data_IF_647297563056
#
_entry.id   IF_647297563056
#
_cell.length_a   1.000
_cell.length_b   1.000
_cell.length_c   1.000
_cell.angle_alpha   90.00
_cell.angle_beta   90.00
_cell.angle_gamma   90.00
#
_symmetry.space_group_name_H-M   'P 1'
#
loop_
_entity.id
_entity.type
_entity.pdbx_description
1 polymer ?
#
# COMPACT_ATOMS: atom_id res chain seq x y z
N UNK A 1 24.67 -13.08 -3.48
CA UNK A 1 23.54 -13.48 -3.51
C UNK A 1 22.82 -12.69 -3.18
N UNK A 2 22.29 -11.63 -4.09
CA UNK A 2 21.36 -10.51 -3.77
C UNK A 2 19.93 -11.04 -2.45
N UNK A 3 19.69 -9.70 -1.33
CA UNK A 3 18.96 -10.40 -0.57
C UNK A 3 17.51 -10.29 -1.27
N UNK A 4 17.11 -11.17 -0.65
CA UNK A 4 15.44 -12.25 -1.29
C UNK A 4 14.85 -10.56 -0.51
N UNK A 5 14.91 -9.55 -1.04
CA UNK A 5 13.50 -8.70 -0.13
C UNK A 5 11.93 -9.05 -0.50
N UNK A 6 12.10 -9.07 1.14
CA UNK A 6 10.46 -9.17 1.88
C UNK A 6 9.46 -8.41 1.41
N UNK A 7 8.43 -8.58 1.08
CA UNK A 7 7.09 -7.28 0.78
C UNK A 7 6.96 -7.36 2.31
N UNK A 8 6.86 -6.42 2.43
CA UNK A 8 6.21 -5.66 4.21
C UNK A 8 4.63 -6.28 4.27
N UNK A 9 4.60 -7.00 5.55
CA UNK A 9 3.25 -7.37 5.72
C UNK A 9 2.58 -6.87 6.92
N UNK A 10 1.27 -7.08 6.45
CA UNK A 10 0.61 -5.94 7.42
C UNK A 10 0.68 -6.44 8.56
N UNK A 11 0.62 -7.86 9.10
CA UNK A 11 1.42 -7.79 10.66
C UNK A 11 2.27 -7.82 10.86
N UNK A 12 3.09 -7.71 10.52
CA UNK A 12 4.62 -7.08 10.79
C UNK A 12 4.65 -5.71 11.31
N UNK A 13 3.69 -4.82 11.38
CA UNK A 13 3.36 -3.33 11.46
C UNK A 13 3.03 -3.16 12.58
N UNK A 14 4.07 -2.22 13.56
CA UNK A 14 3.26 -2.03 14.85
C UNK A 14 1.73 -1.22 15.14
N UNK A 15 1.02 -1.93 15.64
CA UNK A 15 -0.04 -1.08 15.67
C UNK A 15 -0.13 0.65 15.30
N UNK A 16 0.45 0.67 16.51
CA UNK A 16 0.99 2.45 16.63
C UNK A 16 0.93 3.08 15.01
N UNK A 17 1.85 2.41 14.69
CA UNK A 17 2.29 2.98 13.23
C UNK A 17 0.93 2.69 11.86
N UNK A 18 0.02 3.19 11.77
CA UNK A 18 -1.68 3.08 10.85
C UNK A 18 -1.18 2.81 9.74
N UNK A 19 0.16 3.38 8.93
CA UNK A 19 0.88 3.15 7.79
C UNK A 19 2.67 3.01 8.03
N UNK A 20 2.93 2.38 6.62
CA UNK A 20 4.45 2.17 6.60
C UNK A 20 4.84 2.77 5.14
N UNK A 21 5.65 3.16 5.74
CA UNK A 21 7.09 4.02 4.46
C UNK A 21 7.57 2.72 3.78
N UNK A 22 7.10 2.57 2.16
CA UNK A 22 8.11 1.76 1.31
C UNK A 22 8.98 2.67 0.42
N UNK A 23 10.11 2.95 0.30
CA UNK A 23 11.15 4.09 -0.29
C UNK A 23 10.72 3.37 -1.67
N UNK A 24 11.62 4.50 -2.58
CA UNK A 24 11.26 3.78 -3.99
C UNK A 24 12.36 2.51 -4.13
N UNK A 25 13.64 2.91 -3.75
CA UNK A 25 14.31 1.91 -4.04
C UNK A 25 13.70 0.59 -3.74
N UNK A 26 13.25 0.28 -2.24
CA UNK A 26 12.69 -0.87 -1.71
C UNK A 26 11.79 -1.32 -2.83
N UNK A 27 10.88 -0.62 -3.42
CA UNK A 27 9.79 -1.30 -4.59
C UNK A 27 10.43 -1.62 -5.74
N UNK A 28 11.66 -0.98 -6.13
CA UNK A 28 12.18 -1.05 -7.49
C UNK A 28 12.67 -2.69 -6.99
N UNK A 29 13.37 -2.97 -6.34
CA UNK A 29 13.95 -4.01 -5.33
C UNK A 29 13.36 -5.26 -5.12
N UNK A 30 12.04 -5.09 -4.95
CA UNK A 30 10.66 -5.72 -4.62
C UNK A 30 10.28 -6.16 -5.94
N UNK A 31 10.06 -5.16 -6.86
CA UNK A 31 9.55 -5.07 -8.22
C UNK A 31 10.67 -6.09 -9.31
N UNK A 32 11.49 -5.91 -9.31
CA UNK A 32 12.87 -6.52 -9.98
C UNK A 32 12.99 -7.87 -9.56
N UNK A 33 12.95 -8.09 -8.34
CA UNK A 33 12.78 -9.49 -8.05
C UNK A 33 11.74 -10.49 -8.46
N UNK A 34 10.80 -9.78 -8.19
CA UNK A 34 9.59 -10.40 -8.83
C UNK A 34 9.04 -10.90 -10.35
N UNK A 35 9.64 -9.74 -10.96
CA UNK A 35 9.93 -9.88 -12.55
C UNK A 35 11.04 -10.31 -12.96
N UNK A 36 12.04 -10.75 -12.42
CA UNK A 36 13.42 -10.42 -12.99
C UNK A 36 14.04 -9.54 -13.71
N UNK A 37 13.65 -8.46 -13.72
CA UNK A 37 13.82 -7.65 -14.51
C UNK A 37 14.62 -6.25 -13.72
N UNK A 38 15.42 -5.29 -14.69
CA UNK A 38 16.19 -4.10 -13.93
C UNK A 38 15.47 -2.70 -13.87
N UNK A 39 14.62 -2.73 -13.37
CA UNK A 39 13.54 -1.36 -13.28
C UNK A 39 14.22 -0.50 -12.72
N UNK A 40 14.75 0.85 -13.37
CA UNK A 40 15.16 1.96 -12.46
C UNK A 40 14.10 3.22 -12.31
N UNK A 41 13.31 3.02 -12.44
CA UNK A 41 11.99 4.18 -12.31
C UNK A 41 10.89 3.39 -11.68
N UNK A 42 10.17 4.33 -10.64
CA UNK A 42 8.68 3.96 -10.58
C UNK A 42 7.73 4.22 -11.61
N UNK A 43 7.75 3.47 -13.11
CA UNK A 43 6.78 3.57 -14.28
C UNK A 43 5.34 3.53 -13.54
N UNK A 44 4.49 3.23 -14.78
CA UNK A 44 3.01 3.16 -14.38
C UNK A 44 3.00 1.65 -13.90
N UNK A 45 3.69 0.68 -14.28
CA UNK A 45 3.59 -0.80 -14.55
C UNK A 45 3.87 -1.07 -12.78
N UNK A 46 5.32 -0.64 -12.55
CA UNK A 46 5.46 -0.63 -11.41
C UNK A 46 4.42 -0.53 -10.47
N UNK A 47 3.87 0.65 -10.15
CA UNK A 47 2.97 1.58 -9.30
C UNK A 47 1.55 0.46 -9.28
N UNK A 48 0.97 -0.44 -10.40
CA UNK A 48 0.17 -0.82 -10.90
C UNK A 48 0.63 -2.77 -10.19
N UNK A 49 1.61 -3.24 -10.08
CA UNK A 49 1.77 -4.25 -10.03
C UNK A 49 2.15 -3.93 -8.67
N UNK A 50 2.37 -3.39 -7.46
CA UNK A 50 2.96 -3.00 -6.50
C UNK A 50 1.47 -2.66 -5.68
N UNK A 51 0.49 -1.95 -6.12
CA UNK A 51 -0.56 -1.37 -5.89
C UNK A 51 -1.72 -3.28 -5.81
N UNK A 52 -1.47 -4.17 -6.70
CA UNK A 52 -2.11 -5.04 -6.73
C UNK A 52 -1.36 -6.65 -5.37
N UNK A 53 -0.27 -6.62 -5.64
CA UNK A 53 0.57 -7.14 -4.67
C UNK A 53 0.23 -6.68 -3.25
N UNK A 54 -0.13 -5.34 -2.92
CA UNK A 54 -0.16 -4.94 -1.62
C UNK A 54 -1.42 -5.50 -1.24
N UNK A 55 -2.69 -5.28 -2.39
CA UNK A 55 -4.07 -5.68 -2.36
C UNK A 55 -3.70 -7.49 -1.50
N UNK A 56 -2.95 -7.77 -2.73
CA UNK A 56 -3.21 -9.61 -2.34
C UNK A 56 -2.42 -9.91 -0.92
N UNK A 57 -1.29 -8.91 -0.44
CA UNK A 57 -1.01 -9.34 0.86
C UNK A 57 -1.75 -8.63 2.12
N UNK A 58 -2.86 -8.10 1.51
CA UNK A 58 -3.89 -7.55 2.51
C UNK A 58 -3.74 -6.29 3.21
N UNK A 59 -3.52 -5.48 2.58
CA UNK A 59 -2.94 -4.00 2.73
C UNK A 59 -5.06 -3.23 2.32
N UNK A 60 -4.87 -2.19 3.39
CA UNK A 60 -6.05 -1.45 2.84
C UNK A 60 -5.85 -0.86 1.72
N UNK A 61 -4.74 -0.44 1.36
CA UNK A 61 -4.73 1.38 0.36
C UNK A 61 -2.72 1.06 0.21
N UNK A 62 -2.65 1.47 -0.88
CA UNK A 62 -1.24 2.14 -1.23
C UNK A 62 -1.55 3.43 -1.55
N UNK A 63 -0.39 4.60 -1.25
CA UNK A 63 -0.53 5.72 -1.58
C UNK A 63 1.01 5.98 -2.38
N UNK A 64 1.04 6.44 -2.78
CA UNK A 64 2.33 6.82 -4.03
C UNK A 64 2.95 8.26 -3.70
N UNK A 65 3.86 8.99 -3.33
CA UNK A 65 4.63 9.80 -2.94
C UNK A 65 5.33 10.33 -4.44
N UNK A 66 5.11 11.21 -4.68
CA UNK A 66 6.13 12.16 -5.18
C UNK A 66 6.81 12.98 -4.53
N UNK A 67 8.36 12.99 -4.90
CA UNK A 67 9.18 13.27 -4.56
C UNK A 67 9.31 14.77 -5.16
N UNK A 68 9.43 15.87 -4.44
CA UNK A 68 8.89 17.40 -4.59
C UNK A 68 10.00 18.26 -5.19
N UNK A 69 10.86 17.51 -4.46
CA UNK A 69 12.72 18.15 -5.09
C UNK A 69 12.88 17.79 -6.82
N UNK A 70 12.68 16.75 -7.08
CA UNK A 70 12.93 15.75 -8.02
C UNK A 70 11.96 15.42 -9.66
N UNK A 71 10.66 15.74 -8.64
CA UNK A 71 9.46 14.89 -9.63
C UNK A 71 9.51 13.66 -9.97
N UNK A 72 10.40 12.70 -9.20
CA UNK A 72 10.73 11.49 -9.08
C UNK A 72 9.73 10.74 -8.26
N UNK A 73 8.93 9.61 -8.07
CA UNK A 73 8.32 8.69 -7.23
C UNK A 73 9.25 8.56 -5.82
N UNK A 74 8.70 8.82 -4.64
CA UNK A 74 9.87 8.91 -3.53
C UNK A 74 9.30 7.24 -2.89
N UNK A 75 8.48 7.02 -3.31
CA UNK A 75 8.14 5.45 -3.08
C UNK A 75 6.81 5.39 -2.68
N UNK A 76 5.76 4.88 -1.78
CA UNK A 76 4.70 4.31 -1.39
C UNK A 76 4.30 4.17 0.00
N UNK A 77 3.15 4.52 0.84
CA UNK A 77 2.89 4.57 2.13
C UNK A 77 1.93 3.64 1.86
N UNK A 78 1.86 2.18 2.67
CA UNK A 78 0.80 1.37 3.11
C UNK A 78 0.19 1.41 3.95
N UNK A 79 -1.42 1.18 3.98
CA UNK A 79 -1.91 1.18 4.76
C UNK A 79 -2.63 0.03 5.50
N UNK A 80 -2.54 -0.36 6.85
CA UNK A 80 -2.81 -1.53 7.80
C UNK A 80 -4.41 -1.04 7.51
N UNK A 81 -5.36 -2.35 7.06
CA UNK A 81 -6.44 -2.06 7.36
C UNK A 81 -7.33 -1.91 9.09
N UNK A 82 -8.86 -0.53 9.17
CA UNK A 82 -8.96 -0.47 10.12
C UNK A 82 -9.36 -1.77 11.35
N UNK A 83 -8.61 -2.14 12.48
CA UNK A 83 -9.18 -3.24 13.08
C UNK A 83 -10.74 -2.94 13.64
N UNK A 84 -10.93 -1.92 13.22
CA UNK A 84 -12.79 -1.51 14.09
C UNK A 84 -13.35 -0.51 12.80
N UNK A 85 -14.02 -1.10 11.78
CA UNK A 85 -14.46 -0.31 11.71
C UNK A 85 -16.00 0.21 11.89
N UNK A 86 -16.37 0.74 12.61
CA UNK A 86 -17.56 0.94 13.51
C UNK A 86 -18.70 1.41 12.90
N UNK A 87 -19.31 1.00 11.51
CA UNK A 87 -19.99 1.25 10.47
C UNK A 87 -21.66 0.23 10.95
N UNK A 88 -22.11 1.19 11.22
CA UNK A 88 -23.95 0.54 11.74
C UNK A 88 -24.53 0.51 10.21
N UNK A 89 -24.73 -0.82 9.88
CA UNK A 89 -25.07 -1.07 8.27
C UNK A 89 -26.85 -1.08 8.59
N UNK A 90 -27.27 -0.59 8.06
CA UNK A 90 -28.73 -0.19 7.99
C UNK A 90 -28.99 -0.50 6.90
N UNK A 91 -29.43 -1.95 6.24
CA UNK A 91 -29.92 -2.47 4.87
C UNK A 91 -31.46 -1.79 4.94
N UNK A 92 -31.85 -0.60 4.29
CA UNK A 92 -33.19 -0.76 4.05
C UNK A 92 -33.39 -1.24 2.56
N UNK A 93 -34.44 -1.08 1.72
CA UNK A 93 -34.99 -1.75 0.79
C UNK A 93 -35.04 -1.53 -0.66
N UNK A 94 -33.67 -0.09 -0.02
CA UNK A 94 -33.98 0.56 -1.70
C UNK A 94 -32.37 1.82 -1.07
N UNK A 95 -31.80 1.67 -0.22
CA UNK A 95 -30.29 2.35 0.20
C UNK A 95 -29.53 2.00 1.02
N UNK A 96 -28.07 1.97 0.86
CA UNK A 96 -26.93 1.29 1.99
C UNK A 96 -26.66 3.05 2.50
N UNK A 97 -26.95 3.36 3.28
CA UNK A 97 -25.93 4.58 4.01
C UNK A 97 -25.17 3.87 4.74
N UNK A 98 -23.93 4.92 4.37
CA UNK A 98 -22.53 4.21 5.43
C UNK A 98 -22.50 5.82 6.11
N UNK A 99 -22.15 5.60 7.40
CA UNK A 99 -22.30 6.93 8.16
C UNK A 99 -20.99 6.47 9.31
N UNK A 100 -19.87 7.29 9.41
CA UNK A 100 -18.62 6.91 9.82
C UNK A 100 -18.99 8.05 11.79
N UNK A 101 -18.70 7.49 12.66
CA UNK A 101 -19.28 7.97 13.88
C UNK A 101 -18.27 8.84 13.99
N UNK A 102 -18.53 10.41 13.81
CA UNK A 102 -17.70 11.46 14.60
C UNK A 102 -17.77 11.62 16.22
N UNK A 103 -17.24 11.22 16.96
CA UNK A 103 -16.83 11.51 18.49
C UNK A 103 -16.56 12.92 18.84
#
# INVERSE_FOLDING_TARGET
MARKYKFPDPKSCKLKDRAVLCTAERMLAIYNQAKEIDAKRISKSVRSWFAAEAQAAGWAGVHFLPEVQSGHGAGCVLFIPPQQINVSIKVTKQTLILAAETE
#
